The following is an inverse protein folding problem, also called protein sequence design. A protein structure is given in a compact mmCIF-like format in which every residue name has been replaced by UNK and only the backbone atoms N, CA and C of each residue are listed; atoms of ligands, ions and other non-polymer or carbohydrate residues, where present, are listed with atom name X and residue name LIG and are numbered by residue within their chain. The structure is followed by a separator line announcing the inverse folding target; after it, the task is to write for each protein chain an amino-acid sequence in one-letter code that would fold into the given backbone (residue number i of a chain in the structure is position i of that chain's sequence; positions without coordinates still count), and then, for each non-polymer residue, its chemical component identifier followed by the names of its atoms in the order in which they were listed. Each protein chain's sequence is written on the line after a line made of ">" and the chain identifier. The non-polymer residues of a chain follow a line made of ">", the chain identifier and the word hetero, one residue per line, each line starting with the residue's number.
data_IF_614532609958
#
_entry.id   IF_614532609958
#
_cell.length_a   1.000
_cell.length_b   1.000
_cell.length_c   1.000
_cell.angle_alpha   90.00
_cell.angle_beta   90.00
_cell.angle_gamma   90.00
#
_symmetry.space_group_name_H-M   'P 1'
#
loop_
_entity.id
_entity.type
_entity.pdbx_description
1 polymer ?
#
# COMPACT_ATOMS: atom_id res chain seq x y z
N UNK A 1 0.47 3.81 9.74
CA UNK A 1 -0.90 2.62 9.35
C UNK A 1 -0.84 2.36 8.10
N UNK A 2 0.30 1.26 7.67
CA UNK A 2 -0.25 0.95 6.33
C UNK A 2 -1.68 0.65 5.91
N UNK A 3 -3.15 0.88 5.09
CA UNK A 3 -3.78 0.71 4.68
C UNK A 3 -3.89 0.16 3.19
N UNK A 4 -4.35 -0.60 2.97
CA UNK A 4 -4.57 -0.56 0.85
C UNK A 4 -5.76 0.72 0.70
N UNK A 5 -4.79 0.94 -0.42
CA UNK A 5 -5.79 2.37 -0.92
C UNK A 5 -6.02 2.11 -2.49
N UNK A 6 -7.23 2.74 -2.45
CA UNK A 6 -8.14 2.35 -4.47
C UNK A 6 -6.92 3.81 -5.14
N UNK A 7 -6.79 3.58 -6.36
CA UNK A 7 -6.37 4.18 -6.72
C UNK A 7 -7.74 5.73 -7.28
N UNK A 8 -8.62 5.10 -7.46
CA UNK A 8 -9.85 5.80 -7.80
C UNK A 8 -9.94 6.94 -6.32
N UNK A 9 -9.69 6.41 -5.71
CA UNK A 9 -9.51 7.59 -4.43
C UNK A 9 -9.04 8.31 -3.91
N UNK A 10 -7.60 7.89 -4.85
CA UNK A 10 -6.16 9.07 -4.83
C UNK A 10 -6.17 9.83 -6.44
N UNK A 11 -5.44 11.09 -5.80
CA UNK A 11 -4.74 11.85 -6.85
C UNK A 11 -3.50 11.89 -6.59
N UNK A 12 -3.06 12.16 -8.03
CA UNK A 12 -1.52 12.68 -8.43
C UNK A 12 -1.19 14.06 -8.11
N UNK A 13 -0.54 15.01 -7.23
CA UNK A 13 0.48 16.19 -7.25
C UNK A 13 1.18 16.26 -7.55
N UNK A 14 1.41 17.43 -8.85
CA UNK A 14 2.87 17.63 -9.11
C UNK A 14 2.96 18.74 -8.43
N UNK A 15 4.39 19.01 -7.68
CA UNK A 15 5.17 20.08 -7.35
C UNK A 15 5.74 21.09 -8.64
N UNK A 16 4.90 21.16 -9.56
CA UNK A 16 5.58 22.16 -10.50
C UNK A 16 6.76 21.14 -11.71
N UNK A 17 6.81 22.21 -12.49
CA UNK A 17 7.77 20.95 -13.61
C UNK A 17 8.62 20.25 -12.93
N UNK A 18 9.48 20.36 -12.17
CA UNK A 18 10.59 20.11 -11.67
C UNK A 18 10.61 19.16 -10.50
N UNK A 19 9.64 19.86 -9.81
CA UNK A 19 9.19 18.76 -8.24
C UNK A 19 8.52 17.73 -8.37
N UNK A 20 9.03 17.33 -6.81
CA UNK A 20 8.35 15.56 -7.15
C UNK A 20 6.68 15.60 -7.53
N UNK A 21 6.25 14.26 -7.99
CA UNK A 21 5.16 13.36 -7.43
C UNK A 21 4.38 13.67 -6.42
N UNK A 22 3.70 13.91 -5.89
CA UNK A 22 3.04 13.06 -4.37
C UNK A 22 1.25 12.16 -5.05
N UNK A 23 1.53 10.91 -4.69
CA UNK A 23 0.37 10.28 -4.57
C UNK A 23 -0.69 10.59 -3.02
N UNK A 24 -1.89 11.15 -3.22
CA UNK A 24 -2.46 11.75 -2.17
C UNK A 24 -3.71 10.84 -1.59
N UNK A 25 -4.31 10.94 -0.97
CA UNK A 25 -5.70 10.23 -0.42
C UNK A 25 -6.74 11.32 -0.57
N UNK A 26 -7.80 10.97 -1.00
CA UNK A 26 -9.34 11.99 -0.74
C UNK A 26 -9.31 12.82 -0.06
N UNK A 27 -8.34 12.61 1.13
CA UNK A 27 -8.39 13.77 3.31
C UNK A 27 -6.91 14.66 2.35
N UNK A 28 -6.26 14.33 1.49
CA UNK A 28 -4.49 15.15 0.73
C UNK A 28 -3.32 14.54 1.51
N UNK A 29 -3.78 13.55 2.09
CA UNK A 29 -2.43 12.92 3.01
C UNK A 29 -1.94 12.21 1.82
N UNK A 30 -0.26 12.71 1.92
CA UNK A 30 0.38 11.78 1.19
C UNK A 30 1.10 10.84 1.46
N UNK A 31 0.43 9.85 0.71
CA UNK A 31 0.50 8.20 0.89
C UNK A 31 1.98 8.06 0.21
N UNK A 32 2.73 8.20 -0.75
CA UNK A 32 4.10 8.17 -1.29
C UNK A 32 4.65 9.95 -2.06
N UNK A 33 5.38 10.01 -2.12
CA UNK A 33 6.47 11.05 -2.81
C UNK A 33 7.34 10.13 -3.75
N UNK A 34 7.31 10.43 -4.94
CA UNK A 34 7.86 10.13 -6.34
C UNK A 34 9.23 11.45 -6.52
N UNK A 35 9.91 10.46 -7.39
CA UNK A 35 10.84 12.09 -8.20
C UNK A 35 9.98 12.73 -9.35
N UNK A 36 10.40 13.50 -9.88
CA UNK A 36 9.50 14.69 -11.27
C UNK A 36 9.12 13.80 -12.48
N UNK A 37 10.51 12.77 -12.81
CA UNK A 37 10.06 12.08 -14.11
C UNK A 37 9.34 10.82 -13.87
N UNK A 38 8.96 10.39 -12.74
CA UNK A 38 7.93 9.54 -13.06
C UNK A 38 6.56 9.72 -13.78
N UNK A 39 5.90 9.29 -14.45
CA UNK A 39 4.49 8.96 -14.90
C UNK A 39 3.59 8.75 -14.10
N UNK A 40 2.62 8.89 -14.71
CA UNK A 40 1.50 9.22 -13.84
C UNK A 40 1.26 7.27 -13.43
N UNK A 41 1.24 6.55 -14.70
CA UNK A 41 1.61 5.22 -15.11
C UNK A 41 2.57 4.26 -14.10
N UNK A 42 3.70 4.87 -13.79
CA UNK A 42 4.57 4.54 -12.89
C UNK A 42 4.67 4.67 -11.86
N UNK A 43 3.66 5.85 -11.25
CA UNK A 43 2.84 6.04 -9.62
C UNK A 43 1.79 5.08 -9.87
N UNK A 44 0.75 4.62 -10.45
CA UNK A 44 -0.11 3.89 -10.53
C UNK A 44 0.70 2.42 -10.04
N UNK A 45 1.45 1.90 -10.96
CA UNK A 45 2.00 0.55 -10.72
C UNK A 45 2.93 0.72 -9.64
N UNK A 46 3.33 1.24 -8.81
CA UNK A 46 3.91 1.50 -7.40
C UNK A 46 2.77 1.30 -6.43
N UNK A 47 1.89 1.97 -6.36
CA UNK A 47 0.53 1.81 -5.66
C UNK A 47 0.17 0.38 -5.74
N UNK A 48 -0.33 -0.30 -6.92
CA UNK A 48 -0.33 -1.46 -7.36
C UNK A 48 0.43 -2.57 -6.41
N UNK A 49 1.45 -2.14 -6.64
CA UNK A 49 2.78 -2.89 -6.07
C UNK A 49 2.73 -2.95 -4.36
N UNK A 50 2.79 -1.73 -4.35
CA UNK A 50 2.33 -1.69 -2.39
C UNK A 50 0.94 -2.17 -1.82
N UNK A 51 -0.12 -2.37 -2.31
CA UNK A 51 -1.30 -3.00 -1.97
C UNK A 51 -0.78 -4.29 -2.13
N UNK A 52 -0.19 -5.23 -3.40
CA UNK A 52 -0.02 -6.38 -3.36
C UNK A 52 0.32 -6.72 -2.28
N UNK A 53 1.80 -5.93 -1.29
CA UNK A 53 2.52 -6.05 -0.66
C UNK A 53 1.74 -6.56 0.70
N UNK A 54 0.88 -5.50 0.81
CA UNK A 54 -0.34 -5.65 1.94
C UNK A 54 -1.16 -6.27 2.32
N UNK A 55 -1.07 -6.95 0.74
CA UNK A 55 -2.34 -7.99 1.00
C UNK A 55 -2.11 -9.43 1.33
N UNK A 56 -0.55 -9.78 1.31
CA UNK A 56 -0.02 -10.78 1.21
C UNK A 56 0.36 -10.93 2.80
N UNK A 57 0.73 -9.80 3.40
CA UNK A 57 0.99 -9.19 4.80
C UNK A 57 -0.01 -9.69 5.33
N UNK A 58 -1.57 -9.25 5.10
CA UNK A 58 -2.34 -9.36 5.79
C UNK A 58 -2.69 -10.96 5.84
N UNK A 59 -2.63 -11.90 4.64
CA UNK A 59 -2.74 -13.44 4.71
C UNK A 59 -1.62 -13.83 5.61
N UNK A 60 -0.13 -13.58 5.16
CA UNK A 60 0.43 -13.90 6.36
C UNK A 60 0.18 -13.54 7.80
N UNK A 61 -0.55 -12.72 8.34
CA UNK A 61 -0.83 -12.42 9.53
C UNK A 61 -1.68 -13.45 9.81
N UNK A 62 -3.05 -13.52 8.89
CA UNK A 62 -3.91 -14.34 9.30
C UNK A 62 -3.64 -15.83 9.49
N UNK A 63 -2.78 -16.73 8.88
CA UNK A 63 -2.01 -18.12 8.82
C UNK A 63 -0.81 -17.74 10.27
N UNK A 64 -0.62 -16.85 10.56
CA UNK A 64 0.37 -16.90 11.80
C UNK A 64 -0.59 -17.02 13.06
N UNK A 65 -1.47 -15.70 13.07
CA UNK A 65 -2.67 -16.10 13.99
C UNK A 65 -3.47 -17.30 14.22
N UNK A 66 -3.45 -17.95 12.81
CA UNK A 66 -4.15 -19.34 12.51
C UNK A 66 -3.54 -20.75 13.17
N UNK A 67 -2.14 -20.47 12.85
CA UNK A 67 -1.01 -21.35 13.83
C UNK A 67 -0.55 -20.98 15.32
N UNK A 68 -0.62 -19.64 16.15
CA UNK A 68 -0.39 -18.90 16.87
C UNK A 68 -1.72 -20.32 17.67
N UNK A 69 -2.97 -19.88 17.69
CA UNK A 69 -3.85 -20.22 18.21
C UNK A 69 -4.36 -21.52 18.05
N UNK A 70 -4.09 -22.54 16.76
CA UNK A 70 -3.78 -23.95 17.23
C UNK A 70 -2.82 -24.94 17.79
N UNK A 71 -1.76 -24.12 17.88
CA UNK A 71 -0.29 -23.82 18.83
C UNK A 71 -1.07 -24.09 20.41
N UNK A 72 -1.76 -22.82 20.92
CA UNK A 72 -2.32 -22.55 22.38
C UNK A 72 -3.77 -23.60 22.56
N UNK A 73 -4.03 -24.33 21.31
CA UNK A 73 -5.05 -25.11 21.83
C UNK A 73 -4.78 -27.01 21.63
N UNK A 74 -3.43 -26.79 21.38
CA UNK A 74 -2.83 -27.78 21.75
C UNK A 74 -3.57 -28.85 19.98
N UNK A 75 -3.91 -28.59 19.24
CA UNK A 75 -4.38 -29.11 17.91
C UNK A 75 -3.13 -29.12 16.91
N UNK A 76 -2.87 -30.28 16.44
CA UNK A 76 -1.72 -30.66 15.81
C UNK A 76 -1.96 -29.43 14.20
N UNK A 77 -1.05 -29.45 13.45
CA UNK A 77 -0.89 -29.05 12.29
C UNK A 77 -1.88 -29.43 11.15
#
# INVERSE_FOLDING_TARGET
>A
MQKRFHFEDCYIDHDGEKGPAHLRDEEGTVIFTVPAHWTDKQIELALDIANRFYDDGIQEGKRRKADEIRTCLNIAA
#
